data_IF_768149384429
#
_entry.id   IF_768149384429
#
_cell.length_a   1.000
_cell.length_b   1.000
_cell.length_c   1.000
_cell.angle_alpha   90.00
_cell.angle_beta   90.00
_cell.angle_gamma   90.00
#
_symmetry.space_group_name_H-M   'P 1'
#
loop_
_entity.id
_entity.type
_entity.pdbx_description
1 polymer ?
#
# COMPACT_ATOMS: atom_id res chain seq x y z
N UNK A 1 -1.08 -13.83 -7.88
CA UNK A 1 -1.13 -12.17 -7.07
C UNK A 1 -1.26 -11.21 -6.18
N UNK A 2 -2.78 -11.44 -5.73
CA UNK A 2 -2.81 -11.27 -4.37
C UNK A 2 -2.40 -12.21 -3.26
N UNK A 3 -2.97 -13.32 -3.26
CA UNK A 3 -2.84 -14.12 -2.36
C UNK A 3 -1.41 -14.48 -1.94
N UNK A 4 -0.29 -14.30 -2.93
CA UNK A 4 1.21 -14.30 -2.75
C UNK A 4 1.51 -13.45 -1.18
N UNK A 5 0.95 -12.14 -1.39
CA UNK A 5 0.90 -10.81 -0.56
C UNK A 5 0.89 -11.22 0.99
N UNK A 6 -0.51 -12.23 1.21
CA UNK A 6 -1.17 -12.03 2.21
C UNK A 6 -0.06 -13.75 2.35
N UNK A 7 0.27 -14.58 2.00
CA UNK A 7 0.81 -15.69 2.78
C UNK A 7 2.52 -15.14 2.71
N UNK A 8 2.96 -14.41 2.15
CA UNK A 8 4.22 -13.46 2.72
C UNK A 8 4.50 -12.34 3.45
N UNK A 9 3.04 -11.91 4.53
CA UNK A 9 2.98 -10.37 4.73
C UNK A 9 3.86 -10.66 5.89
N UNK A 10 3.72 -11.99 6.58
CA UNK A 10 4.78 -11.63 8.10
C UNK A 10 6.37 -11.40 7.25
N UNK A 11 6.96 -12.22 6.33
CA UNK A 11 8.73 -12.10 5.56
C UNK A 11 8.46 -10.47 5.84
N UNK A 12 8.01 -9.88 5.18
CA UNK A 12 7.69 -8.25 4.83
C UNK A 12 7.33 -7.33 5.69
N UNK A 13 6.80 -8.05 6.85
CA UNK A 13 6.44 -7.35 8.31
C UNK A 13 7.63 -7.29 8.92
N UNK A 14 8.52 -8.13 9.29
CA UNK A 14 9.53 -8.27 9.54
C UNK A 14 10.88 -7.95 9.21
N UNK A 15 11.02 -8.20 7.69
CA UNK A 15 12.14 -7.81 6.91
C UNK A 15 11.83 -6.31 6.29
N UNK A 16 13.05 -5.75 6.15
CA UNK A 16 12.95 -4.40 5.65
C UNK A 16 13.46 -4.65 4.36
N UNK A 17 12.90 -5.18 3.75
CA UNK A 17 12.92 -5.26 1.97
C UNK A 17 12.50 -4.67 1.33
N UNK A 18 12.44 -4.37 0.10
CA UNK A 18 11.96 -3.69 -0.63
C UNK A 18 10.50 -4.62 -1.15
N UNK A 19 9.47 -4.71 -1.31
CA UNK A 19 9.14 -5.36 -1.61
C UNK A 19 8.47 -5.71 -3.07
N UNK A 20 8.23 -6.87 -4.74
CA UNK A 20 8.75 -6.69 -5.57
C UNK A 20 7.27 -6.44 -6.53
N UNK A 21 6.50 -5.96 -5.55
CA UNK A 21 5.20 -5.15 -5.89
C UNK A 21 5.21 -3.73 -6.25
N UNK A 22 4.41 -3.08 -7.12
CA UNK A 22 4.11 -2.05 -7.60
C UNK A 22 2.88 -1.27 -6.40
N UNK A 23 3.24 -0.32 -6.56
CA UNK A 23 2.32 0.92 -5.41
C UNK A 23 1.28 0.38 -5.58
N UNK A 24 0.17 0.53 -7.03
CA UNK A 24 -1.20 0.51 -7.79
C UNK A 24 -1.86 -1.07 -6.82
N UNK A 25 -0.78 -2.19 -6.94
CA UNK A 25 -1.28 -3.21 -6.49
C UNK A 25 -1.43 -3.33 -4.85
N UNK A 26 -0.50 -2.53 -4.27
CA UNK A 26 -0.73 -2.60 -2.86
C UNK A 26 -2.04 -2.02 -2.67
N UNK A 27 -2.10 -0.83 -2.87
CA UNK A 27 -2.92 0.15 -2.55
C UNK A 27 -4.32 -0.70 -2.93
N UNK A 28 -4.57 -1.24 -4.14
CA UNK A 28 -5.58 -1.97 -4.48
C UNK A 28 -6.23 -3.04 -3.32
N UNK A 29 -4.56 -3.87 -3.08
CA UNK A 29 -5.01 -5.06 -1.66
C UNK A 29 -5.46 -4.21 -0.75
N UNK A 30 -4.61 -3.22 -0.29
CA UNK A 30 -5.51 -2.29 1.27
C UNK A 30 -6.66 -2.42 0.81
N UNK A 31 -6.91 -1.30 -0.11
CA UNK A 31 -8.30 -1.66 0.03
C UNK A 31 -9.65 -2.30 -0.39
N UNK A 32 -8.99 -3.61 -1.00
CA UNK A 32 -9.62 -4.75 -1.05
C UNK A 32 -10.19 -5.72 0.37
N UNK A 33 -9.36 -5.01 1.08
CA UNK A 33 -9.23 -5.63 2.50
C UNK A 33 -10.29 -4.71 3.39
N UNK A 34 -10.45 -3.34 2.87
CA UNK A 34 -11.34 -3.05 3.78
C UNK A 34 -12.71 -3.20 3.30
N UNK A 35 -13.52 -3.06 4.72
CA UNK A 35 -14.82 -3.55 4.60
C UNK A 35 -15.74 -2.54 3.57
N UNK A 36 -15.23 -1.64 3.57
CA UNK A 36 -16.70 -0.40 2.45
C UNK A 36 -15.67 -0.62 1.16
N UNK A 37 -14.68 -1.72 0.48
CA UNK A 37 -13.93 -1.11 -0.26
C UNK A 37 -13.36 0.33 -0.68
N UNK A 38 -13.33 0.95 0.28
CA UNK A 38 -12.99 2.26 -0.02
C UNK A 38 -12.09 2.51 1.37
N UNK A 39 -10.73 3.37 1.15
CA UNK A 39 -9.41 3.81 2.09
C UNK A 39 -8.88 5.84 1.98
N UNK A 40 -9.10 5.75 3.35
CA UNK A 40 -8.40 7.04 3.09
C UNK A 40 -6.89 7.03 2.84
N UNK A 41 -6.33 8.44 2.00
CA UNK A 41 -4.83 8.06 2.52
C UNK A 41 -4.18 7.88 3.79
N UNK A 42 -5.08 8.58 5.15
CA UNK A 42 -4.28 8.14 6.11
C UNK A 42 -4.33 6.80 6.57
N UNK A 43 -5.56 5.93 6.02
CA UNK A 43 -5.50 4.76 6.31
C UNK A 43 -4.44 4.08 5.36
N UNK A 44 -4.21 4.27 3.98
CA UNK A 44 -3.43 3.67 2.77
C UNK A 44 -2.65 3.76 3.89
N UNK A 45 -1.75 4.74 4.37
CA UNK A 45 -0.17 4.85 5.35
C UNK A 45 -0.05 4.01 6.13
N UNK A 46 -1.51 3.76 6.98
CA UNK A 46 -1.33 2.95 8.12
C UNK A 46 -1.04 1.57 7.91
N UNK A 47 -2.01 1.24 6.91
CA UNK A 47 -1.67 -0.63 6.21
C UNK A 47 -0.45 -0.50 5.94
N UNK A 48 0.53 0.40 4.97
CA UNK A 48 1.89 0.42 4.74
C UNK A 48 2.53 0.16 5.63
N UNK A 49 2.93 1.10 6.70
CA UNK A 49 3.58 0.61 7.40
C UNK A 49 3.41 -0.26 8.60
N UNK A 50 2.57 -0.89 8.65
CA UNK A 50 1.91 -1.97 9.77
C UNK A 50 2.30 -3.58 8.82
N UNK A 51 2.43 -3.05 7.52
CA UNK A 51 2.27 -4.32 6.57
C UNK A 51 3.98 -4.75 5.92
N UNK A 52 4.47 -3.57 5.48
CA UNK A 52 5.98 -3.73 5.54
C UNK A 52 6.67 -2.95 6.52
N UNK A 53 8.14 -3.73 6.92
CA UNK A 53 8.84 -2.43 7.86
C UNK A 53 9.81 -1.51 7.38
N UNK A 54 9.82 -1.86 5.91
CA UNK A 54 10.59 -1.23 4.84
C UNK A 54 10.12 0.36 4.52
N UNK A 55 9.14 0.43 4.59
CA UNK A 55 8.38 2.27 4.43
C UNK A 55 8.52 2.61 6.12
N UNK A 56 8.55 2.11 7.00
CA UNK A 56 8.34 2.62 8.34
C UNK A 56 9.84 3.71 8.69
N UNK A 57 10.72 3.55 7.84
CA UNK A 57 12.15 4.74 8.42
C UNK A 57 12.07 5.74 7.15
N UNK A 58 11.60 5.56 5.64
CA UNK A 58 11.77 6.17 4.65
C UNK A 58 10.56 6.73 4.45
N UNK A 59 9.55 7.15 5.34
CA UNK A 59 8.27 8.09 5.07
C UNK A 59 8.40 9.24 3.47
N UNK A 60 9.18 10.20 3.72
CA UNK A 60 9.24 11.03 2.76
C UNK A 60 8.67 10.40 1.03
N UNK A 61 10.12 9.91 0.80
CA UNK A 61 9.66 9.54 -1.00
C UNK A 61 8.64 8.53 -1.30
N UNK A 62 8.13 7.40 0.06
CA UNK A 62 7.31 6.47 -0.81
C UNK A 62 6.00 7.42 -0.77
N UNK A 63 5.79 8.05 0.14
CA UNK A 63 4.50 9.13 0.24
C UNK A 63 4.38 9.76 -0.47
N UNK A 64 5.60 10.49 -1.32
CA UNK A 64 5.25 11.33 -2.26
C UNK A 64 4.87 9.99 -3.61
N UNK A 65 5.28 9.03 -4.10
CA UNK A 65 4.30 7.91 -5.04
C UNK A 65 3.43 7.61 -4.64
N UNK A 66 3.34 7.39 -2.67
CA UNK A 66 1.74 6.98 -2.92
C UNK A 66 0.77 8.07 -3.01
N UNK A 67 0.86 9.36 -2.43
CA UNK A 67 0.16 10.47 -2.93
C UNK A 67 -0.51 10.68 -4.66
N UNK A 68 1.20 10.47 -5.27
CA UNK A 68 0.76 10.26 -7.02
C UNK A 68 -0.20 9.78 -7.69
N UNK A 69 -0.09 8.26 -6.49
CA UNK A 69 -0.68 6.77 -7.22
C UNK A 69 -2.13 7.18 -7.21
N UNK A 70 -2.66 7.57 -5.69
CA UNK A 70 -3.23 7.68 -5.11
C UNK A 70 -4.63 8.75 -5.43
N UNK A 71 -4.07 9.99 -6.17
CA UNK A 71 -4.51 10.86 -7.16
C UNK A 71 -4.71 10.55 -8.71
N UNK A 72 -3.96 9.77 -9.00
CA UNK A 72 -4.35 8.92 -10.82
C UNK A 72 -5.26 7.79 -9.98
N UNK A 73 -5.10 7.34 -9.02
CA UNK A 73 -6.38 6.42 -9.08
C UNK A 73 -7.88 7.53 -8.50
N UNK A 74 -8.11 8.43 -8.04
CA UNK A 74 -9.53 9.05 -7.93
C UNK A 74 -9.55 9.83 -8.70
N UNK A 75 -8.47 10.72 -9.72
CA UNK A 75 -8.92 10.93 -11.17
C UNK A 75 -9.51 9.95 -11.96
N UNK A 76 -9.01 8.76 -11.88
CA UNK A 76 -9.30 7.63 -13.08
C UNK A 76 -11.00 7.17 -12.15
N UNK A 77 -11.30 7.37 -11.01
CA UNK A 77 -12.85 7.15 -10.42
C UNK A 77 -13.65 8.34 -10.64
N UNK A 78 -13.16 9.48 -11.16
CA UNK A 78 -13.99 10.89 -11.83
C UNK A 78 -14.18 11.16 -12.90
N UNK A 79 -13.79 9.89 -13.99
CA UNK A 79 -14.74 10.06 -15.10
C UNK A 79 -15.18 8.74 -15.97
#
# INVERSE_FOLDING_TARGET
>A
MAGDLLRNRDYYRNNDVRPPYTYASLIRQAIMESKDCQLTLNEIYQWFTESFAYFRRNAATWKLFLEMQFLKYALNNYC
#
